data_IF_485635072381
#
_entry.id   IF_485635072381
#
_cell.length_a   1.000
_cell.length_b   1.000
_cell.length_c   1.000
_cell.angle_alpha   90.00
_cell.angle_beta   90.00
_cell.angle_gamma   90.00
#
_symmetry.space_group_name_H-M   'P 1'
#
loop_
_entity.id
_entity.type
_entity.pdbx_description
1 polymer ?
#
# COMPACT_ATOMS: atom_id res chain seq x y z
N UNK A 1 9.29 12.77 8.40
CA UNK A 1 9.42 13.96 6.59
C UNK A 1 8.49 13.24 6.32
N UNK A 2 7.61 14.43 5.62
CA UNK A 2 6.16 14.46 4.91
C UNK A 2 6.32 13.36 3.45
N UNK A 3 5.20 12.90 2.73
CA UNK A 3 5.85 12.22 1.73
C UNK A 3 5.73 13.50 0.37
N UNK A 4 5.23 14.32 0.97
CA UNK A 4 5.40 15.68 -0.25
C UNK A 4 6.33 16.40 -0.14
N UNK A 5 6.81 16.70 0.93
CA UNK A 5 8.55 16.51 0.53
C UNK A 5 9.44 15.55 0.01
N UNK A 6 9.69 14.14 -0.13
CA UNK A 6 10.14 13.15 -0.63
C UNK A 6 9.73 13.06 -2.26
N UNK A 7 8.21 13.44 -2.60
CA UNK A 7 7.50 13.79 -3.90
C UNK A 7 8.68 14.74 -4.62
N UNK A 8 9.31 15.91 -3.92
CA UNK A 8 10.27 16.41 -4.82
C UNK A 8 11.25 16.04 -5.07
N UNK A 9 11.94 14.97 -5.00
CA UNK A 9 12.84 13.90 -5.15
C UNK A 9 13.08 12.80 -5.62
N UNK A 10 12.33 12.20 -5.71
CA UNK A 10 11.75 11.06 -6.58
C UNK A 10 10.69 11.29 -7.52
N UNK A 11 10.66 10.18 -8.36
CA UNK A 11 10.17 9.92 -9.52
C UNK A 11 8.74 9.13 -9.19
N UNK A 12 8.68 7.99 -8.45
CA UNK A 12 7.75 7.29 -8.00
C UNK A 12 7.99 7.13 -6.59
N UNK A 13 6.72 6.57 -6.04
CA UNK A 13 6.49 6.39 -4.70
C UNK A 13 5.45 5.36 -4.86
N UNK A 14 6.02 4.16 -4.03
CA UNK A 14 5.35 2.80 -3.74
C UNK A 14 4.63 3.04 -2.09
N UNK A 15 3.13 3.21 -1.76
CA UNK A 15 2.65 2.77 -0.93
C UNK A 15 2.12 1.84 -0.27
N UNK A 16 2.60 1.70 0.80
CA UNK A 16 2.04 0.09 1.30
C UNK A 16 0.91 0.76 2.43
N UNK A 17 -0.61 1.04 1.89
CA UNK A 17 -2.02 0.91 2.57
C UNK A 17 -3.05 0.69 2.37
N UNK A 18 -3.85 0.71 2.81
CA UNK A 18 -5.51 -0.19 2.42
C UNK A 18 -6.11 1.66 2.68
N UNK A 19 -6.12 2.24 3.56
CA UNK A 19 -6.45 3.05 3.50
C UNK A 19 -7.21 4.47 2.82
N UNK A 20 -8.71 4.50 2.86
CA UNK A 20 -8.69 5.58 1.87
C UNK A 20 -8.20 6.65 2.05
N UNK A 21 -7.91 7.39 3.67
CA UNK A 21 -7.70 8.61 3.68
C UNK A 21 -6.40 8.83 3.37
N UNK A 22 -5.79 8.03 2.46
CA UNK A 22 -4.37 8.65 1.22
C UNK A 22 -5.09 8.99 0.45
N UNK A 23 -6.07 9.19 -0.13
CA UNK A 23 -6.53 9.66 -1.17
C UNK A 23 -6.12 11.10 -1.83
N UNK A 24 -5.86 12.36 -0.96
CA UNK A 24 -5.67 13.37 -1.25
C UNK A 24 -4.31 13.34 -1.50
N UNK A 25 -3.40 12.32 -0.35
CA UNK A 25 -2.00 12.26 -0.71
C UNK A 25 -2.31 11.89 -1.90
N UNK A 26 -2.33 11.32 -2.86
CA UNK A 26 -2.04 10.43 -3.60
C UNK A 26 -2.50 11.24 -4.54
N UNK A 27 -3.49 12.23 -4.74
CA UNK A 27 -3.71 13.44 -5.92
C UNK A 27 -2.78 14.75 -5.73
N UNK A 28 -2.40 15.04 -4.37
CA UNK A 28 -1.26 16.11 -4.23
C UNK A 28 0.69 15.50 -4.74
N UNK A 29 0.18 14.47 -4.62
CA UNK A 29 1.79 13.87 -5.49
C UNK A 29 1.68 13.30 -6.83
N UNK A 30 0.42 12.84 -7.44
CA UNK A 30 0.09 13.24 -8.80
C UNK A 30 0.33 14.53 -9.58
N UNK A 31 -0.45 15.34 -8.88
CA UNK A 31 -0.59 17.22 -9.09
C UNK A 31 1.17 17.67 -9.32
N UNK A 32 1.86 17.08 -8.77
CA UNK A 32 3.52 17.49 -8.82
C UNK A 32 4.12 16.16 -9.92
N UNK A 33 3.83 15.92 -10.66
CA UNK A 33 4.09 15.27 -12.23
C UNK A 33 4.62 13.65 -11.62
N UNK A 34 4.59 13.47 -10.32
CA UNK A 34 4.93 11.89 -10.04
C UNK A 34 4.02 10.54 -9.64
N UNK A 35 4.39 9.60 -10.01
CA UNK A 35 3.52 8.45 -9.81
C UNK A 35 3.53 7.78 -8.51
N UNK A 36 2.25 7.40 -8.33
CA UNK A 36 1.86 6.41 -6.98
C UNK A 36 1.50 4.91 -7.61
N UNK A 37 2.68 4.17 -6.44
CA UNK A 37 1.87 2.78 -6.76
C UNK A 37 1.33 2.41 -5.48
N UNK A 38 0.16 2.01 -5.23
CA UNK A 38 -0.30 1.34 -4.08
C UNK A 38 -0.73 -0.08 -3.90
N UNK A 39 0.06 -0.60 -2.51
CA UNK A 39 0.15 -1.93 -2.38
C UNK A 39 -0.67 -2.07 -1.16
N UNK A 40 -1.59 -2.75 -1.45
CA UNK A 40 -2.40 -3.77 -0.70
C UNK A 40 -3.11 -4.96 -0.75
N UNK A 41 -4.40 -5.23 -0.05
CA UNK A 41 -4.66 -6.76 -0.26
C UNK A 41 -6.23 -6.21 -0.71
N UNK A 42 -7.28 -7.48 -1.62
CA UNK A 42 -8.30 -7.27 -1.93
C UNK A 42 -8.91 -8.80 -1.10
N UNK A 43 -7.99 -9.67 -0.93
CA UNK A 43 -8.48 -11.17 -0.55
C UNK A 43 -9.05 -11.25 0.66
N UNK A 44 -8.98 -10.42 1.64
CA UNK A 44 -9.51 -10.12 3.09
C UNK A 44 -11.12 -9.65 2.83
N UNK A 45 -11.67 -10.35 4.04
CA UNK A 45 -13.08 -9.64 4.28
C UNK A 45 -13.39 -9.02 5.17
N UNK A 46 -13.71 -7.74 5.71
CA UNK A 46 -13.96 -6.81 4.48
C UNK A 46 -12.82 -6.59 3.31
N UNK A 47 -12.17 -6.21 2.93
CA UNK A 47 -11.18 -5.57 1.80
C UNK A 47 -10.54 -4.51 2.04
N UNK A 48 -8.89 -4.75 2.87
CA UNK A 48 -8.19 -3.44 3.44
C UNK A 48 -8.14 -2.52 2.15
N UNK A 49 -8.39 -2.17 0.89
CA UNK A 49 -8.34 -1.22 0.40
C UNK A 49 -9.55 -0.46 0.18
N UNK A 50 -9.68 0.85 0.31
CA UNK A 50 -10.65 1.74 -0.09
C UNK A 50 -10.96 1.59 -1.98
N UNK A 51 -12.18 1.30 -2.10
CA UNK A 51 -12.24 1.60 -3.56
C UNK A 51 -12.26 2.75 -4.70
N UNK A 52 -12.15 3.95 -3.76
CA UNK A 52 -11.65 5.44 -4.17
C UNK A 52 -9.98 5.37 -4.50
N UNK A 53 -9.05 4.65 -3.27
CA UNK A 53 -7.76 4.85 -3.51
C UNK A 53 -7.74 3.74 -4.22
N UNK A 54 -8.14 2.74 -4.55
CA UNK A 54 -7.32 1.82 -5.89
C UNK A 54 -7.65 2.50 -7.17
N UNK A 55 -8.91 3.46 -7.46
CA UNK A 55 -8.99 3.91 -8.27
C UNK A 55 -8.27 5.58 -9.05
N UNK A 56 -7.62 6.23 -7.95
CA UNK A 56 -7.28 7.30 -8.01
C UNK A 56 -5.57 6.98 -8.22
N UNK A 57 -4.92 5.86 -7.82
CA UNK A 57 -3.76 5.86 -7.97
C UNK A 57 -3.13 5.49 -9.51
N UNK A 58 -1.81 5.54 -10.30
CA UNK A 58 -1.25 5.33 -11.26
C UNK A 58 -1.51 3.68 -11.56
N UNK A 59 -1.09 2.59 -9.89
CA UNK A 59 -0.67 1.63 -10.37
C UNK A 59 -1.18 0.39 -9.04
N UNK A 60 -1.94 -0.40 -9.08
CA UNK A 60 -2.35 -0.84 -7.74
C UNK A 60 -1.86 -2.37 -7.77
N UNK A 61 -1.24 -2.89 -6.92
CA UNK A 61 -0.90 -4.49 -6.88
C UNK A 61 -0.94 -4.60 -5.23
N UNK A 62 -1.53 -6.15 -5.62
CA UNK A 62 -1.96 -6.67 -4.56
C UNK A 62 -1.27 -7.72 -4.02
N UNK A 63 -1.04 -7.61 -2.78
CA UNK A 63 0.02 -8.13 -2.01
C UNK A 63 0.31 -9.48 -2.07
N UNK A 64 -1.65 -9.95 -2.21
CA UNK A 64 -1.44 -11.09 -1.59
C UNK A 64 -0.59 -11.94 -3.29
N UNK A 65 -0.95 -11.20 -4.33
CA UNK A 65 0.12 -11.94 -5.85
C UNK A 65 1.50 -11.73 -5.42
N UNK A 66 1.68 -11.32 -4.67
CA UNK A 66 3.33 -11.27 -4.16
C UNK A 66 3.69 -12.41 -3.38
N UNK A 67 2.86 -12.72 -2.77
CA UNK A 67 3.12 -13.71 -1.33
C UNK A 67 3.74 -14.90 -2.23
N UNK A 68 3.55 -15.76 -3.68
CA UNK A 68 4.37 -16.55 -4.32
C UNK A 68 5.87 -16.06 -4.30
N UNK A 69 6.41 -14.38 -4.17
CA UNK A 69 7.89 -14.69 -4.06
C UNK A 69 8.13 -13.53 -3.18
N UNK A 70 7.95 -13.36 -2.02
CA UNK A 70 8.17 -12.62 -0.84
C UNK A 70 7.40 -13.21 0.62
N UNK A 71 6.82 -14.37 0.21
CA UNK A 71 5.92 -14.74 1.66
C UNK A 71 7.07 -15.58 2.12
N UNK A 72 6.95 -15.20 3.35
CA UNK A 72 7.81 -15.97 4.46
C UNK A 72 7.60 -17.70 4.64
N UNK A 73 8.40 -18.62 4.22
CA UNK A 73 7.78 -20.01 4.40
C UNK A 73 7.64 -20.06 5.90
N UNK A 74 6.22 -20.62 6.19
CA UNK A 74 5.60 -21.16 7.41
C UNK A 74 6.78 -21.41 8.89
N UNK A 75 7.95 -22.11 8.56
CA UNK A 75 8.09 -22.50 9.40
C UNK A 75 8.93 -21.03 9.53
N UNK A 76 9.33 -20.13 9.35
CA UNK A 76 10.04 -19.23 9.99
C UNK A 76 9.07 -18.17 10.65
N UNK A 77 7.70 -18.23 10.62
CA UNK A 77 6.93 -17.76 11.44
C UNK A 77 7.33 -17.66 12.66
N UNK A 78 7.91 -16.77 14.19
CA UNK A 78 7.70 -16.84 15.55
C UNK A 78 6.01 -17.18 15.91
N UNK A 79 6.30 -18.10 16.49
CA UNK A 79 4.72 -17.97 17.41
C UNK A 79 4.26 -16.36 17.19
N UNK A 80 2.62 -16.22 16.62
CA UNK A 80 2.04 -15.00 17.24
C UNK A 80 1.98 -15.56 18.81
N UNK A 81 2.30 -14.22 19.48
CA UNK A 81 2.41 -14.07 20.85
C UNK A 81 0.54 -14.17 20.57
N UNK A 82 -0.70 -14.71 21.05
CA UNK A 82 -1.81 -14.42 21.40
C UNK A 82 -1.94 -12.97 21.87
N UNK A 83 -1.96 -12.10 21.45
CA UNK A 83 -2.64 -10.73 22.04
C UNK A 83 -3.44 -11.20 22.38
N UNK A 84 -3.67 -11.77 23.80
CA UNK A 84 -5.30 -11.83 25.02
C UNK A 84 -4.99 -10.23 25.63
N UNK A 85 -5.42 -9.17 25.02
CA UNK A 85 -6.67 -8.52 25.65
C UNK A 85 -7.19 -7.29 25.05
#
# INVERSE_FOLDING_TARGET
ICVLEIAEHVDHIVLFTGDGDFRSLVEAVQRRGRKVTVVSTMSTQPPLIADELRRQTDHFIDIASLKAKIGREPSHRPPREDEFE
#
